data_IF_286544203954
#
_entry.id   IF_286544203954
#
_cell.length_a   1.000
_cell.length_b   1.000
_cell.length_c   1.000
_cell.angle_alpha   90.00
_cell.angle_beta   90.00
_cell.angle_gamma   90.00
#
_symmetry.space_group_name_H-M   'P 1'
#
loop_
_entity.id
_entity.type
_entity.pdbx_description
1 polymer ?
#
# COMPACT_ATOMS: atom_id res chain seq x y z
N UNK A 1 -21.63 -32.61 -12.44
CA UNK A 1 -22.66 -30.92 -13.27
C UNK A 1 -22.26 -30.03 -12.49
N UNK A 2 -21.54 -30.09 -11.30
CA UNK A 2 -20.89 -28.78 -10.95
C UNK A 2 -19.22 -28.18 -11.41
N UNK A 3 -18.36 -28.94 -11.54
CA UNK A 3 -17.20 -29.06 -12.48
C UNK A 3 -17.64 -28.40 -13.88
N UNK A 4 -18.42 -29.34 -14.60
CA UNK A 4 -18.59 -28.70 -16.04
C UNK A 4 -19.45 -27.32 -16.07
N UNK A 5 -20.25 -26.85 -14.99
CA UNK A 5 -20.60 -25.12 -15.11
C UNK A 5 -19.72 -24.65 -14.32
N UNK A 6 -18.97 -24.64 -13.86
CA UNK A 6 -17.31 -23.85 -13.48
C UNK A 6 -16.66 -23.52 -14.84
N UNK A 7 -16.30 -25.00 -15.48
CA UNK A 7 -15.66 -24.81 -16.91
C UNK A 7 -16.16 -24.15 -17.55
N UNK A 8 -17.43 -24.03 -17.76
CA UNK A 8 -18.13 -23.08 -19.00
C UNK A 8 -18.71 -21.64 -18.28
N UNK A 9 -18.84 -21.28 -16.70
CA UNK A 9 -18.36 -19.96 -16.47
C UNK A 9 -17.30 -19.38 -16.48
N UNK A 10 -15.97 -20.18 -15.92
CA UNK A 10 -14.65 -20.03 -16.57
C UNK A 10 -14.52 -19.38 -17.69
N UNK A 11 -14.60 -20.03 -18.81
CA UNK A 11 -14.83 -19.55 -20.11
C UNK A 11 -15.40 -18.51 -20.85
N UNK A 12 -16.48 -18.56 -20.66
CA UNK A 12 -17.26 -17.28 -20.40
C UNK A 12 -16.55 -15.89 -19.44
N UNK A 13 -15.93 -16.37 -18.51
CA UNK A 13 -15.70 -15.22 -17.52
C UNK A 13 -14.45 -14.32 -18.21
N UNK A 14 -13.35 -15.32 -18.30
CA UNK A 14 -12.23 -15.16 -19.11
C UNK A 14 -12.27 -14.87 -20.78
N UNK A 15 -13.36 -14.98 -21.47
CA UNK A 15 -13.68 -14.82 -22.82
C UNK A 15 -14.33 -12.89 -22.72
N UNK A 16 -14.86 -12.95 -21.45
CA UNK A 16 -15.28 -11.58 -21.19
C UNK A 16 -14.18 -10.31 -21.18
N UNK A 17 -13.35 -10.77 -20.02
CA UNK A 17 -12.25 -10.01 -19.31
C UNK A 17 -10.83 -9.82 -20.56
N UNK A 18 -11.27 -10.66 -21.68
CA UNK A 18 -9.94 -10.58 -22.17
C UNK A 18 -9.69 -9.31 -23.11
N UNK A 19 -10.69 -8.96 -23.52
CA UNK A 19 -11.15 -7.61 -24.30
C UNK A 19 -10.77 -6.23 -23.07
N UNK A 20 -10.91 -6.42 -22.04
CA UNK A 20 -11.05 -5.01 -21.32
C UNK A 20 -9.75 -5.36 -20.53
N UNK A 21 -9.00 -6.05 -20.64
CA UNK A 21 -7.45 -6.80 -20.37
C UNK A 21 -6.63 -6.06 -21.42
N UNK A 22 -7.48 -5.71 -22.64
CA UNK A 22 -6.53 -5.58 -24.35
C UNK A 22 -6.45 -4.25 -24.19
N UNK A 23 -7.58 -3.75 -23.87
CA UNK A 23 -7.94 -1.84 -23.90
C UNK A 23 -7.08 -1.79 -22.49
N UNK A 24 -6.91 -1.99 -21.56
CA UNK A 24 -6.08 -1.39 -20.53
C UNK A 24 -4.24 -1.37 -20.75
N UNK A 25 -4.09 -2.51 -21.24
CA UNK A 25 -2.84 -2.58 -22.31
C UNK A 25 -2.65 -1.96 -23.90
N UNK A 26 -3.50 -1.43 -24.02
CA UNK A 26 -3.31 -0.47 -25.09
C UNK A 26 -3.30 0.76 -24.96
N UNK A 27 -3.80 1.29 -23.59
CA UNK A 27 -4.23 2.59 -23.22
C UNK A 27 -2.76 3.04 -22.32
N UNK A 28 -2.02 2.02 -21.55
CA UNK A 28 -0.19 1.87 -21.01
C UNK A 28 0.22 2.39 -22.32
N UNK A 29 0.60 1.37 -23.79
CA UNK A 29 1.30 1.82 -24.58
C UNK A 29 1.19 3.49 -24.77
N UNK A 30 -0.44 3.58 -25.33
CA UNK A 30 -0.55 4.71 -25.31
C UNK A 30 0.05 5.87 -24.54
N UNK A 31 -0.36 6.00 -23.21
CA UNK A 31 0.20 6.75 -22.19
C UNK A 31 2.24 7.35 -22.30
N UNK A 32 2.44 6.39 -22.49
CA UNK A 32 4.33 5.71 -22.50
C UNK A 32 4.68 6.54 -23.67
N UNK A 33 3.92 6.18 -25.28
CA UNK A 33 4.29 7.13 -26.29
C UNK A 33 3.76 8.20 -26.10
N UNK A 34 3.14 8.75 -25.52
CA UNK A 34 2.16 10.50 -25.25
C UNK A 34 3.23 11.11 -23.65
N UNK A 35 4.56 10.16 -23.34
CA UNK A 35 5.73 10.53 -22.40
C UNK A 35 4.70 11.11 -20.98
N UNK A 36 3.07 10.23 -20.90
CA UNK A 36 3.07 10.46 -20.02
C UNK A 36 3.45 9.64 -19.30
N UNK A 37 4.38 9.86 -17.88
CA UNK A 37 4.63 8.68 -16.88
C UNK A 37 3.77 7.90 -16.50
N UNK A 38 3.29 7.01 -17.08
CA UNK A 38 2.82 5.78 -16.67
C UNK A 38 2.68 5.65 -14.91
N UNK A 39 2.22 6.64 -14.04
CA UNK A 39 3.13 6.50 -13.21
C UNK A 39 2.73 5.26 -12.37
N UNK A 40 3.84 4.72 -11.86
CA UNK A 40 3.15 3.24 -11.16
C UNK A 40 2.38 3.70 -10.02
N UNK A 41 1.22 3.43 -10.18
CA UNK A 41 -0.45 3.54 -9.40
C UNK A 41 0.59 3.31 -7.90
N UNK A 42 0.30 4.05 -6.79
CA UNK A 42 0.90 3.48 -5.49
C UNK A 42 -0.35 2.55 -5.47
N UNK A 43 -0.22 1.68 -5.08
CA UNK A 43 -1.11 0.51 -4.78
C UNK A 43 -1.61 0.86 -3.69
N UNK A 44 -2.62 1.18 -4.03
CA UNK A 44 -3.53 1.73 -2.08
C UNK A 44 -3.33 0.44 -1.82
N UNK A 45 -2.78 0.42 -0.54
CA UNK A 45 -2.76 -0.59 0.31
C UNK A 45 -3.63 -0.59 1.30
N UNK A 46 -3.77 0.92 1.43
CA UNK A 46 -5.17 1.21 2.39
C UNK A 46 -6.51 0.37 1.92
N UNK A 47 -6.99 -0.36 3.19
CA UNK A 47 -8.49 -1.06 3.30
C UNK A 47 -9.57 -0.13 2.89
N UNK A 48 -9.06 1.20 2.49
CA UNK A 48 -10.07 2.37 2.21
C UNK A 48 -10.73 1.86 0.88
N UNK A 49 -12.23 1.13 0.91
CA UNK A 49 -12.82 0.89 -0.59
C UNK A 49 -12.61 1.63 -1.84
N UNK A 50 -12.77 1.49 -2.72
CA UNK A 50 -12.74 1.87 -4.06
C UNK A 50 -13.47 3.19 -4.30
N UNK A 51 -13.36 4.71 -4.40
CA UNK A 51 -14.28 5.55 -4.05
C UNK A 51 -15.16 4.88 -5.58
N UNK A 52 -16.57 5.21 -5.47
CA UNK A 52 -17.22 5.11 -6.69
C UNK A 52 -17.06 5.89 -7.93
N UNK A 53 -16.51 7.66 -7.66
CA UNK A 53 -15.92 8.02 -8.08
C UNK A 53 -14.89 7.34 -8.83
N UNK A 54 -13.68 6.85 -8.61
CA UNK A 54 -12.57 6.56 -9.15
C UNK A 54 -12.81 5.16 -9.85
N UNK A 55 -14.09 4.35 -9.70
CA UNK A 55 -13.99 3.20 -10.46
C UNK A 55 -15.22 3.75 -11.50
N UNK A 56 -15.67 5.03 -11.57
CA UNK A 56 -16.44 5.48 -12.74
C UNK A 56 -15.59 5.77 -13.56
N UNK A 57 -14.34 6.42 -13.30
CA UNK A 57 -13.42 7.07 -14.25
C UNK A 57 -12.44 6.24 -14.72
N UNK A 58 -11.96 4.97 -14.34
CA UNK A 58 -11.19 4.20 -14.16
C UNK A 58 -12.13 3.11 -15.98
N UNK A 59 -13.09 3.04 -15.54
CA UNK A 59 -14.21 1.97 -16.34
C UNK A 59 -14.95 3.04 -17.56
N UNK A 60 -14.68 3.79 -17.32
CA UNK A 60 -15.44 4.80 -18.34
C UNK A 60 -15.02 4.72 -19.82
N UNK A 61 -13.71 4.79 -19.91
CA UNK A 61 -12.96 4.61 -21.23
C UNK A 61 -13.41 3.04 -21.66
N UNK A 62 -12.83 1.94 -21.18
CA UNK A 62 -13.62 0.73 -21.43
C UNK A 62 -15.04 0.54 -22.30
N UNK A 63 -16.31 1.42 -20.99
CA UNK A 63 -17.42 1.16 -21.32
C UNK A 63 -17.87 2.31 -22.51
N UNK A 64 -17.44 3.35 -22.90
CA UNK A 64 -17.26 4.23 -23.79
C UNK A 64 -16.61 3.53 -24.98
N UNK A 65 -15.95 2.77 -25.23
CA UNK A 65 -15.50 1.88 -26.39
C UNK A 65 -16.09 0.59 -26.49
N UNK A 66 -16.94 -0.03 -25.79
CA UNK A 66 -17.93 -0.54 -25.81
C UNK A 66 -19.12 -0.31 -26.80
N UNK A 67 -19.33 0.99 -26.06
CA UNK A 67 -20.51 1.72 -26.55
C UNK A 67 -20.54 2.02 -28.09
N UNK A 68 -19.31 2.26 -28.57
CA UNK A 68 -18.47 3.46 -29.91
C UNK A 68 -18.74 1.68 -30.86
N UNK A 69 -18.27 0.71 -30.14
CA UNK A 69 -18.18 -0.83 -31.08
C UNK A 69 -19.98 -1.15 -31.38
N UNK A 70 -20.64 -1.22 -30.23
CA UNK A 70 -21.82 -1.28 -29.92
C UNK A 70 -22.40 -0.65 -31.43
N UNK A 71 -22.57 0.65 -31.49
CA UNK A 71 -22.68 1.52 -32.70
C UNK A 71 -22.58 1.76 -33.77
N UNK A 72 -21.46 0.92 -33.65
CA UNK A 72 -20.55 0.73 -35.07
C UNK A 72 -21.44 -0.93 -35.75
N UNK A 73 -21.33 -1.89 -34.74
CA UNK A 73 -21.48 -2.83 -35.43
C UNK A 73 -23.22 -2.78 -35.48
N UNK A 74 -24.02 -2.34 -34.63
CA UNK A 74 -25.42 -2.28 -35.33
C UNK A 74 -25.79 -1.45 -36.42
N UNK A 75 -24.77 -0.47 -36.79
CA UNK A 75 -25.06 0.51 -38.20
C UNK A 75 -24.70 -0.17 -39.05
N UNK A 76 -23.49 -1.42 -39.07
CA UNK A 76 -23.29 -2.67 -40.35
C UNK A 76 -24.09 -3.36 -40.44
N UNK A 77 -24.51 -4.42 -39.48
CA UNK A 77 -25.12 -5.39 -40.00
C UNK A 77 -25.70 -6.03 -38.11
N UNK A 78 -27.13 -6.07 -37.87
CA UNK A 78 -27.79 -6.99 -36.97
C UNK A 78 -26.97 -8.15 -36.46
N UNK A 79 -26.56 -9.25 -37.35
CA UNK A 79 -25.60 -10.34 -37.71
C UNK A 79 -24.15 -10.29 -36.55
N UNK A 80 -23.74 -8.87 -37.53
CA UNK A 80 -22.62 -8.90 -36.57
C UNK A 80 -22.24 -8.47 -35.09
N UNK A 81 -23.45 -7.38 -35.12
CA UNK A 81 -24.01 -7.46 -33.53
C UNK A 81 -23.69 -8.10 -32.59
N UNK A 82 -24.55 -9.09 -33.08
CA UNK A 82 -24.92 -10.38 -31.84
C UNK A 82 -23.70 -11.29 -32.06
N UNK A 83 -23.21 -11.64 -32.95
CA UNK A 83 -21.89 -11.95 -33.18
C UNK A 83 -20.70 -11.38 -32.23
N UNK A 84 -20.59 -10.27 -32.12
CA UNK A 84 -19.48 -9.40 -31.14
C UNK A 84 -20.42 -8.93 -29.98
N UNK A 85 -21.23 -9.87 -29.83
CA UNK A 85 -22.32 -9.38 -28.72
C UNK A 85 -22.00 -9.77 -27.28
N UNK A 86 -21.04 -10.72 -26.93
CA UNK A 86 -20.22 -11.03 -25.75
C UNK A 86 -19.24 -10.02 -25.26
N UNK A 87 -18.21 -9.51 -26.26
CA UNK A 87 -17.55 -8.34 -26.04
C UNK A 87 -18.14 -7.25 -25.62
N UNK A 88 -19.15 -7.00 -26.54
CA UNK A 88 -19.69 -5.42 -26.02
C UNK A 88 -20.78 -5.67 -24.85
N UNK A 89 -21.30 -6.20 -24.17
CA UNK A 89 -22.06 -6.78 -23.23
C UNK A 89 -20.74 -6.92 -21.88
N UNK A 90 -19.53 -7.54 -22.02
CA UNK A 90 -18.37 -7.08 -21.72
C UNK A 90 -17.97 -5.73 -20.95
N UNK A 91 -17.67 -5.07 -22.16
CA UNK A 91 -17.44 -3.76 -22.04
C UNK A 91 -18.82 -2.45 -21.51
N UNK A 92 -19.66 -3.03 -22.15
CA UNK A 92 -21.12 -2.23 -21.36
C UNK A 92 -21.13 -2.61 -19.46
N UNK A 93 -20.82 -4.00 -19.05
CA UNK A 93 -20.72 -4.24 -17.79
C UNK A 93 -19.55 -4.38 -16.91
N UNK A 94 -18.75 -3.16 -17.61
CA UNK A 94 -17.54 -3.12 -16.61
C UNK A 94 -17.78 -2.17 -15.61
N UNK A 95 -18.61 -1.32 -15.59
CA UNK A 95 -18.90 -0.30 -14.25
C UNK A 95 -19.54 -1.29 -13.46
N UNK A 96 -20.48 -2.11 -13.67
CA UNK A 96 -21.31 -2.69 -12.45
C UNK A 96 -20.56 -4.27 -11.89
N UNK A 97 -19.71 -4.54 -12.72
CA UNK A 97 -19.00 -5.32 -12.53
C UNK A 97 -17.79 -5.02 -11.88
N UNK A 98 -17.27 -3.60 -11.98
CA UNK A 98 -15.91 -3.12 -10.93
C UNK A 98 -17.10 -2.88 -9.70
N UNK A 99 -18.22 -2.28 -8.94
CA UNK A 99 -19.05 -2.75 -8.60
C UNK A 99 -18.94 -3.67 -7.51
N UNK A 100 -19.20 -4.54 -8.44
CA UNK A 100 -19.62 -6.16 -7.56
C UNK A 100 -18.02 -6.92 -7.43
N UNK A 101 -17.29 -6.26 -7.82
CA UNK A 101 -15.97 -6.95 -7.29
C UNK A 101 -15.00 -5.95 -6.55
N UNK A 102 -15.19 -4.99 -6.39
CA UNK A 102 -14.65 -3.87 -5.33
C UNK A 102 -15.37 -3.46 -3.98
N UNK A 103 -16.67 -4.43 -4.07
CA UNK A 103 -17.69 -4.04 -2.59
C UNK A 103 -16.69 -5.77 -1.82
N UNK A 104 -16.24 -5.25 -1.07
CA UNK A 104 -15.43 -6.25 -0.16
C UNK A 104 -15.97 -7.33 -0.15
N UNK A 105 -15.43 -8.62 -0.74
CA UNK A 105 -15.68 -10.06 -0.46
C UNK A 105 -16.88 -10.27 0.86
N UNK A 106 -17.87 -10.22 1.04
CA UNK A 106 -18.41 -10.85 1.79
C UNK A 106 -17.79 -12.40 2.31
N UNK A 107 -17.69 -12.69 3.79
CA UNK A 107 -17.82 -13.65 4.48
C UNK A 107 -18.84 -14.93 3.98
N UNK A 108 -18.21 -15.67 3.41
CA UNK A 108 -19.27 -16.67 2.46
C UNK A 108 -19.69 -16.54 0.86
N UNK A 109 -19.36 -15.66 -0.24
CA UNK A 109 -19.02 -15.88 -1.50
C UNK A 109 -18.35 -16.73 -1.79
N UNK A 110 -18.86 -17.02 -3.19
CA UNK A 110 -17.97 -18.11 -4.12
C UNK A 110 -16.45 -18.16 -4.18
N UNK A 111 -15.77 -16.17 -3.96
CA UNK A 111 -14.98 -15.95 -4.48
C UNK A 111 -13.80 -15.73 -3.03
N UNK A 112 -14.99 -15.82 -1.95
CA UNK A 112 -14.14 -15.50 -0.31
C UNK A 112 -12.68 -16.70 -0.58
N UNK A 113 -11.59 -15.29 -0.33
CA UNK A 113 -10.53 -16.44 0.34
C UNK A 113 -10.46 -17.36 1.75
N UNK A 114 -9.58 -17.98 1.87
CA UNK A 114 -9.45 -18.87 3.36
C UNK A 114 -9.52 -17.40 4.46
N UNK A 115 -8.43 -16.48 3.75
CA UNK A 115 -8.09 -15.26 4.89
C UNK A 115 -9.03 -14.34 5.06
N UNK A 116 -10.03 -14.22 3.89
CA UNK A 116 -11.37 -13.59 4.20
C UNK A 116 -12.50 -14.28 5.48
N UNK A 117 -12.35 -15.85 5.22
CA UNK A 117 -13.48 -15.99 5.83
C UNK A 117 -13.09 -16.90 7.52
N UNK A 118 -11.47 -17.28 7.72
CA UNK A 118 -11.25 -17.49 8.59
C UNK A 118 -9.65 -16.59 8.77
N UNK A 119 -9.84 -15.42 9.13
CA UNK A 119 -8.70 -14.42 9.24
C UNK A 119 -7.21 -15.15 10.28
N UNK A 120 -6.05 -15.18 9.88
CA UNK A 120 -5.10 -15.45 10.99
C UNK A 120 -5.15 -14.99 11.89
N UNK A 121 -4.70 -15.16 13.03
CA UNK A 121 -4.76 -14.89 14.62
C UNK A 121 -3.90 -13.52 14.84
N UNK A 122 -3.14 -13.36 13.94
CA UNK A 122 -1.71 -12.03 13.49
C UNK A 122 -2.53 -11.27 13.32
N UNK A 123 -3.55 -11.09 11.91
CA UNK A 123 -4.27 -9.98 11.61
C UNK A 123 -5.75 -9.23 12.24
N UNK A 124 -6.19 -10.03 13.10
CA UNK A 124 -6.83 -10.05 14.08
C UNK A 124 -6.56 -9.34 15.00
N UNK A 125 -5.39 -9.84 15.71
CA UNK A 125 -4.39 -8.84 16.60
C UNK A 125 -4.08 -7.41 16.39
N UNK A 126 -3.62 -8.02 14.82
CA UNK A 126 -3.20 -6.23 13.89
C UNK A 126 -4.09 -5.34 14.19
N UNK A 127 -5.55 -5.74 13.90
CA UNK A 127 -7.01 -4.59 14.16
C UNK A 127 -7.02 -4.69 15.10
N UNK A 128 -7.44 -5.53 15.99
CA UNK A 128 -7.46 -4.82 17.35
C UNK A 128 -6.26 -3.75 18.13
N UNK A 129 -5.01 -3.91 17.63
CA UNK A 129 -4.07 -3.03 18.51
C UNK A 129 -4.31 -1.99 17.60
N UNK A 130 -4.61 -1.87 15.84
CA UNK A 130 -5.02 -0.13 15.09
C UNK A 130 -6.34 0.25 16.15
N UNK A 131 -7.12 -0.34 16.26
CA UNK A 131 -8.47 -0.09 16.55
C UNK A 131 -8.13 0.82 17.81
N UNK A 132 -7.18 0.08 19.02
CA UNK A 132 -6.81 0.79 19.72
C UNK A 132 -6.23 2.16 19.80
N UNK A 133 -7.26 3.85 20.08
CA UNK A 133 -6.07 4.87 20.28
C UNK A 133 -5.32 5.22 20.81
N UNK A 134 -3.81 4.66 20.85
CA UNK A 134 -3.05 5.02 21.53
C UNK A 134 -3.01 6.45 21.47
N UNK A 135 -1.99 7.07 22.13
CA UNK A 135 -1.34 8.43 22.04
C UNK A 135 0.15 8.38 20.73
N UNK A 136 -0.32 8.71 19.86
CA UNK A 136 1.08 9.08 18.89
C UNK A 136 2.21 9.55 19.79
N UNK A 137 3.07 9.12 19.99
CA UNK A 137 4.25 9.38 21.16
C UNK A 137 5.11 10.65 20.16
N UNK A 138 4.59 11.61 21.12
CA UNK A 138 5.53 12.98 20.29
C UNK A 138 6.85 12.70 20.16
N UNK A 139 7.38 12.18 21.05
CA UNK A 139 8.64 11.65 21.05
C UNK A 139 8.89 10.41 20.95
N UNK A 140 9.96 9.52 19.66
CA UNK A 140 10.19 8.07 19.60
C UNK A 140 11.31 7.67 20.67
N UNK A 141 12.03 8.82 21.10
CA UNK A 141 13.10 8.07 21.51
C UNK A 141 12.61 7.80 23.04
N UNK A 142 12.11 9.19 23.61
CA UNK A 142 12.09 9.07 25.16
C UNK A 142 11.27 7.68 25.40
N UNK A 143 10.01 7.69 23.91
CA UNK A 143 9.28 6.21 24.62
C UNK A 143 9.95 5.14 24.69
N UNK A 144 10.95 4.89 23.97
CA UNK A 144 11.92 3.74 23.75
C UNK A 144 12.32 3.83 24.67
N UNK A 145 13.04 4.77 25.48
CA UNK A 145 13.79 4.83 26.96
C UNK A 145 13.19 4.06 27.89
N UNK A 146 11.56 5.02 28.00
CA UNK A 146 10.67 4.53 29.32
C UNK A 146 10.52 2.77 29.56
N UNK A 147 10.37 2.30 28.02
CA UNK A 147 10.02 0.86 27.74
C UNK A 147 11.18 0.04 27.19
N UNK A 148 11.99 -0.90 28.23
CA UNK A 148 12.77 -1.54 28.53
C UNK A 148 12.41 -2.32 27.60
N UNK A 149 11.46 -3.55 27.65
CA UNK A 149 10.64 -4.49 26.47
C UNK A 149 10.68 -4.06 25.20
N UNK A 150 10.19 -2.40 24.67
CA UNK A 150 9.92 -1.80 23.80
C UNK A 150 11.14 -1.91 22.76
N UNK A 151 12.25 -1.44 23.63
CA UNK A 151 13.70 -1.04 23.45
C UNK A 151 14.04 -2.28 22.59
N UNK A 152 14.22 -3.54 23.33
CA UNK A 152 14.70 -4.65 22.95
C UNK A 152 13.76 -5.11 21.52
N UNK A 153 12.09 -5.25 21.77
CA UNK A 153 11.75 -5.44 20.52
C UNK A 153 11.95 -4.29 19.30
N UNK A 154 12.37 -3.07 19.53
CA UNK A 154 12.95 -2.06 18.50
C UNK A 154 14.12 -2.84 17.97
N UNK A 155 15.39 -3.21 18.66
CA UNK A 155 16.80 -3.23 18.34
C UNK A 155 16.77 -4.73 17.76
N UNK A 156 15.78 -5.61 18.35
CA UNK A 156 15.37 -6.91 17.27
C UNK A 156 14.86 -6.78 16.10
N UNK A 157 14.16 -5.58 15.87
CA UNK A 157 13.49 -5.75 14.15
C UNK A 157 14.67 -4.84 13.17
N UNK A 158 15.37 -3.94 13.75
CA UNK A 158 16.78 -3.25 13.08
C UNK A 158 16.99 -4.76 12.41
N UNK A 159 17.23 -4.12 11.64
CA UNK A 159 18.04 -5.48 9.97
C UNK A 159 19.89 -5.31 10.39
N UNK A 160 20.13 -6.48 10.21
CA UNK A 160 21.89 -6.59 10.26
C UNK A 160 22.54 -5.23 9.79
N UNK A 161 23.63 -4.45 10.49
CA UNK A 161 24.39 -3.39 9.57
C UNK A 161 25.06 -4.12 8.58
N UNK A 162 24.21 -3.93 7.14
CA UNK A 162 25.14 -3.84 5.92
C UNK A 162 26.76 -3.44 6.29
N UNK A 163 27.53 -3.79 5.85
CA UNK A 163 29.45 -3.14 5.97
C UNK A 163 28.85 -2.34 5.07
N UNK A 164 29.29 -0.74 5.65
CA UNK A 164 28.84 0.33 4.14
C UNK A 164 29.96 0.25 3.39
N UNK A 165 29.89 0.54 2.21
CA UNK A 165 31.02 0.96 1.34
C UNK A 165 32.06 1.67 1.72
N UNK A 166 33.16 1.62 1.80
CA UNK A 166 34.23 2.76 1.67
C UNK A 166 34.17 4.04 0.57
N UNK A 167 33.97 5.86 1.53
CA UNK A 167 33.94 6.72 1.27
C UNK A 167 32.32 6.73 0.95
N UNK A 168 31.47 5.99 1.45
CA UNK A 168 29.84 6.39 1.23
C UNK A 168 29.43 6.76 2.74
N UNK A 169 29.05 8.11 3.01
CA UNK A 169 29.03 8.40 4.64
C UNK A 169 27.17 8.63 4.34
N UNK A 170 26.51 8.06 5.31
CA UNK A 170 25.04 8.43 5.69
C UNK A 170 25.28 10.05 6.31
N UNK A 171 25.11 11.30 5.56
CA UNK A 171 25.19 12.82 6.44
C UNK A 171 24.33 13.00 7.41
N UNK A 172 22.97 12.29 7.55
CA UNK A 172 22.53 12.40 8.35
C UNK A 172 22.79 11.63 9.87
N UNK A 173 23.45 10.21 9.85
CA UNK A 173 23.70 9.53 10.80
C UNK A 173 25.69 10.11 11.33
N UNK A 174 25.91 10.85 9.81
CA UNK A 174 26.98 11.31 10.53
C UNK A 174 27.00 12.62 11.75
N UNK A 175 25.84 13.65 11.04
CA UNK A 175 25.34 14.82 11.88
C UNK A 175 25.34 14.51 13.21
N UNK A 176 23.99 13.55 13.14
CA UNK A 176 23.81 12.58 14.44
C UNK A 176 24.49 12.35 15.22
N UNK A 177 25.68 11.53 14.81
CA UNK A 177 26.74 11.11 15.92
C UNK A 177 27.27 12.40 16.48
N UNK A 178 27.74 13.35 15.15
CA UNK A 178 28.21 15.04 15.87
C UNK A 178 27.33 15.21 17.45
N UNK A 179 26.66 15.35 16.67
CA UNK A 179 25.44 15.78 17.74
C UNK A 179 25.22 15.37 18.95
N UNK A 180 24.95 14.05 19.08
CA UNK A 180 25.26 13.51 20.20
C UNK A 180 26.45 13.18 21.37
N UNK A 181 27.80 13.11 20.29
CA UNK A 181 28.60 12.85 21.02
C UNK A 181 28.89 14.68 21.77
N UNK A 182 28.40 15.80 21.27
CA UNK A 182 28.39 17.03 22.14
C UNK A 182 27.71 17.16 23.15
N UNK A 183 25.94 16.21 23.12
CA UNK A 183 25.28 16.58 24.25
C UNK A 183 25.77 15.87 25.49
N UNK A 184 25.42 16.54 26.70
CA UNK A 184 25.78 15.89 27.95
C UNK A 184 24.56 14.85 28.44
N UNK A 185 23.57 15.38 27.86
CA UNK A 185 22.20 14.60 28.74
C UNK A 185 21.59 13.79 27.59
N UNK A 186 20.73 13.04 27.63
CA UNK A 186 19.87 12.64 26.32
C UNK A 186 18.27 13.54 26.37
N UNK A 187 18.21 13.91 27.49
CA UNK A 187 17.05 14.91 26.35
C UNK A 187 17.90 16.30 25.92
N UNK A 188 18.75 16.83 25.75
CA UNK A 188 19.64 17.85 24.84
C UNK A 188 20.35 17.13 23.54
N UNK A 189 20.37 15.54 23.59
CA UNK A 189 20.43 15.20 22.68
C UNK A 189 19.50 15.13 21.62
N UNK A 190 18.03 14.34 22.03
CA UNK A 190 16.83 14.59 21.70
C UNK A 190 16.08 15.87 20.99
N UNK A 191 17.13 17.17 21.68
CA UNK A 191 16.33 18.33 20.74
C UNK A 191 17.31 18.69 19.91
N UNK A 192 18.57 18.31 19.77
CA UNK A 192 19.54 18.64 18.86
C UNK A 192 19.14 17.76 17.72
N UNK A 193 18.50 16.89 17.55
CA UNK A 193 17.95 15.82 16.17
C UNK A 193 16.69 16.59 15.70
N UNK A 194 17.08 16.66 14.59
CA UNK A 194 15.92 16.69 13.69
C UNK A 194 15.25 15.07 13.19
N UNK A 195 14.04 15.14 12.71
CA UNK A 195 13.18 14.41 12.18
C UNK A 195 14.03 12.51 11.17
N UNK A 196 14.53 13.79 10.20
CA UNK A 196 16.02 12.79 9.70
C UNK A 196 16.72 12.27 10.06
N UNK A 197 17.35 13.16 11.31
CA UNK A 197 18.32 12.63 11.87
C UNK A 197 18.12 11.66 13.24
N UNK A 198 16.92 11.77 13.80
CA UNK A 198 16.18 10.84 14.78
C UNK A 198 15.66 9.04 14.03
N UNK A 199 15.31 9.82 13.08
CA UNK A 199 14.98 8.02 11.92
C UNK A 199 15.92 7.47 11.63
N UNK A 200 17.19 8.37 11.35
CA UNK A 200 18.55 7.68 10.70
C UNK A 200 19.39 6.87 12.09
N UNK A 201 18.96 7.89 13.08
CA UNK A 201 19.51 6.95 14.79
C UNK A 201 18.61 5.92 14.66
N UNK A 202 17.30 5.58 15.00
CA UNK A 202 16.65 4.91 14.68
C UNK A 202 17.02 3.23 14.57
N UNK A 203 17.21 3.75 13.38
CA UNK A 203 17.66 2.48 12.23
C UNK A 203 19.39 2.07 12.52
N UNK A 204 20.17 3.18 13.42
CA UNK A 204 21.39 2.89 13.72
C UNK A 204 21.21 2.01 15.09
N UNK A 205 21.48 0.70 15.27
CA UNK A 205 21.70 0.27 16.52
C UNK A 205 22.46 0.49 17.50
N UNK A 206 23.97 0.57 16.85
CA UNK A 206 25.18 1.36 17.90
C UNK A 206 25.26 2.78 18.43
N UNK A 207 24.11 3.48 17.28
CA UNK A 207 24.20 4.86 17.96
C UNK A 207 22.99 4.96 19.33
N UNK A 208 21.56 3.96 18.75
CA UNK A 208 20.41 4.21 19.72
C UNK A 208 21.36 3.22 21.24
N UNK A 209 21.71 2.58 21.48
CA UNK A 209 22.36 2.12 22.02
C UNK A 209 23.26 2.80 22.94
N UNK A 210 24.29 3.58 22.50
CA UNK A 210 25.20 4.51 23.26
C UNK A 210 24.36 5.90 23.78
N UNK A 211 23.04 6.35 22.87
CA UNK A 211 21.95 7.24 23.44
C UNK A 211 21.17 6.90 24.48
N UNK A 212 20.99 5.71 24.28
CA UNK A 212 20.05 5.07 25.86
C UNK A 212 20.72 4.81 26.97
N UNK A 213 22.02 4.97 27.17
CA UNK A 213 22.78 4.34 28.21
C UNK A 213 23.59 6.35 28.67
N UNK A 214 22.88 7.40 27.80
CA UNK A 214 23.45 8.67 28.58
C UNK A 214 22.78 9.13 29.98
N UNK A 215 23.38 10.04 30.26
CA UNK A 215 22.62 10.37 31.59
C UNK A 215 21.46 11.01 31.31
N UNK A 216 20.39 10.91 32.21
CA UNK A 216 19.17 11.94 33.16
C UNK A 216 19.69 12.99 32.81
N UNK A 217 18.79 14.20 32.19
CA UNK A 217 18.80 15.59 32.05
C UNK A 217 18.55 15.75 34.04
N UNK A 218 19.08 15.97 34.39
CA UNK A 218 18.95 17.06 35.79
C UNK A 218 18.17 18.29 35.69
N UNK A 219 17.17 17.62 35.44
CA UNK A 219 15.64 19.39 35.25
C UNK A 219 16.21 20.29 36.77
N UNK A 220 17.07 21.34 36.00
CA UNK A 220 17.66 22.50 36.99
C UNK A 220 16.54 23.11 36.89
N UNK A 221 15.42 22.82 38.35
CA UNK A 221 14.84 23.81 38.89
C UNK A 221 15.15 24.78 39.57
N UNK A 222 15.74 25.57 38.83
CA UNK A 222 16.69 26.65 39.42
C UNK A 222 15.88 28.57 38.79
N UNK A 223 14.64 28.48 39.76
CA UNK A 223 14.30 29.94 39.58
C UNK A 223 13.75 31.03 38.61
#
# INVERSE_FOLDING_TARGET
MRALAGIVIETLLSALIAPVMMIFQSTAVGEILLGRDSGWQVQRRDDGGVTPRELYRKYAAPTLCGVAMALSAYAVSVPLFLWTSPVILGLLLAIPLGFMTSASSRPGGLFATPEETAPPHVLLRANELAAVPGPLPTDALSTLRGDPAMLKHHLDSIAPRVERMRGQIDPHLAIARAKIDDAETFEEAVGYLTMRETAAVLNDRPMLERMMTMAPGVTSNLR
#
